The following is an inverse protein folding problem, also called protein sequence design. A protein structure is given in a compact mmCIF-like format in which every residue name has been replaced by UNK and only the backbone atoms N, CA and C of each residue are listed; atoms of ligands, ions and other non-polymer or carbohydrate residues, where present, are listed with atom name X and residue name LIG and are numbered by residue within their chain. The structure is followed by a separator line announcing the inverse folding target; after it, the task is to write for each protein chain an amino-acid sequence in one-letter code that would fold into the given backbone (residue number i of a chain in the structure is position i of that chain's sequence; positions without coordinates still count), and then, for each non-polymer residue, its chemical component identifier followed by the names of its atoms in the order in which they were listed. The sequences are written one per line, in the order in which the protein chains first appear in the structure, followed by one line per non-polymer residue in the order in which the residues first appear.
data_IF_478505019597
#
_entry.id   IF_478505019597
#
_cell.length_a   1.000
_cell.length_b   1.000
_cell.length_c   1.000
_cell.angle_alpha   90.00
_cell.angle_beta   90.00
_cell.angle_gamma   90.00
#
_symmetry.space_group_name_H-M   'P 1'
#
loop_
_entity.id
_entity.type
_entity.pdbx_description
1 polymer ?
#
# COMPACT_ATOMS: atom_id res chain seq x y z
N UNK A 1 -67.77 -58.74 -13.69
CA UNK A 1 -66.38 -58.43 -14.36
C UNK A 1 -66.32 -56.77 -14.15
N UNK A 2 -65.97 -56.41 -13.49
CA UNK A 2 -65.86 -54.86 -13.32
C UNK A 2 -64.13 -54.66 -13.52
N UNK A 3 -64.06 -53.42 -14.59
CA UNK A 3 -62.71 -53.74 -15.13
C UNK A 3 -61.93 -51.78 -14.14
N UNK A 4 -60.64 -51.62 -13.60
CA UNK A 4 -60.43 -50.64 -12.91
C UNK A 4 -59.98 -49.30 -13.95
N UNK A 5 -60.33 -48.61 -14.09
CA UNK A 5 -59.74 -47.17 -14.50
C UNK A 5 -58.40 -46.60 -14.08
N UNK A 6 -57.22 -46.71 -15.00
CA UNK A 6 -55.77 -46.33 -14.62
C UNK A 6 -56.41 -44.38 -14.67
N UNK A 7 -56.16 -44.22 -13.17
CA UNK A 7 -55.77 -42.90 -12.86
C UNK A 7 -54.31 -42.84 -13.34
N UNK A 8 -53.92 -41.31 -14.87
CA UNK A 8 -53.05 -41.18 -15.10
C UNK A 8 -52.41 -40.22 -13.72
N UNK A 9 -51.50 -39.83 -12.74
CA UNK A 9 -51.02 -38.46 -11.97
C UNK A 9 -49.69 -37.80 -12.91
N UNK A 10 -50.71 -36.90 -13.37
CA UNK A 10 -49.79 -36.01 -13.70
C UNK A 10 -48.64 -34.99 -13.51
N UNK A 11 -47.28 -35.43 -12.97
CA UNK A 11 -46.37 -34.66 -12.45
C UNK A 11 -45.91 -33.52 -13.11
N UNK A 12 -46.79 -32.87 -12.56
CA UNK A 12 -46.15 -31.37 -12.52
C UNK A 12 -44.63 -31.34 -12.25
N UNK A 13 -43.49 -30.48 -13.14
CA UNK A 13 -42.16 -30.27 -13.04
C UNK A 13 -42.23 -29.23 -12.14
N UNK A 14 -41.92 -29.25 -10.58
CA UNK A 14 -41.66 -27.87 -9.90
C UNK A 14 -40.27 -27.42 -10.71
N UNK A 15 -40.86 -26.27 -11.19
CA UNK A 15 -39.72 -25.45 -11.81
C UNK A 15 -39.15 -24.67 -10.21
N UNK A 16 -37.48 -25.74 -9.93
CA UNK A 16 -36.77 -24.25 -9.08
C UNK A 16 -36.99 -23.12 -9.88
N UNK A 17 -37.06 -22.07 -8.99
CA UNK A 17 -36.82 -20.83 -9.08
C UNK A 17 -35.15 -21.00 -9.49
N UNK A 18 -34.70 -20.45 -10.58
CA UNK A 18 -33.54 -20.55 -11.17
C UNK A 18 -32.61 -19.00 -10.59
N UNK A 19 -32.21 -18.88 -8.99
CA UNK A 19 -31.54 -17.89 -8.60
C UNK A 19 -30.83 -17.41 -10.10
N UNK A 20 -31.21 -16.31 -10.01
CA UNK A 20 -30.61 -15.36 -11.19
C UNK A 20 -29.64 -15.23 -10.31
N UNK A 21 -28.13 -15.92 -11.08
CA UNK A 21 -26.78 -15.24 -10.39
C UNK A 21 -27.00 -13.79 -10.57
N UNK A 22 -27.06 -12.58 -9.48
CA UNK A 22 -27.00 -11.01 -9.96
C UNK A 22 -26.02 -11.12 -10.90
N UNK A 23 -25.78 -10.60 -12.12
CA UNK A 23 -24.56 -10.21 -12.57
C UNK A 23 -23.59 -9.71 -11.53
N UNK A 24 -22.16 -9.58 -11.01
CA UNK A 24 -21.26 -9.02 -10.76
C UNK A 24 -20.48 -7.60 -11.66
N UNK A 25 -20.41 -6.57 -10.93
CA UNK A 25 -21.41 -6.24 -10.27
C UNK A 25 -22.70 -5.15 -10.12
N UNK A 26 -23.14 -5.93 -9.18
CA UNK A 26 -24.57 -5.82 -8.74
C UNK A 26 -25.26 -4.80 -7.93
N UNK A 27 -23.79 -3.78 -7.08
CA UNK A 27 -23.93 -2.47 -6.40
C UNK A 27 -22.76 -1.88 -6.16
N UNK A 28 -22.72 -0.82 -5.31
CA UNK A 28 -20.98 -0.05 -5.39
C UNK A 28 -19.91 -1.03 -5.05
N UNK A 29 -18.62 -0.95 -4.88
CA UNK A 29 -17.94 -1.57 -4.74
C UNK A 29 -16.61 -0.64 -3.85
N UNK A 30 -16.83 -1.09 -2.83
CA UNK A 30 -15.92 -0.32 -1.72
C UNK A 30 -14.80 -0.48 -1.80
N UNK A 31 -13.60 0.58 -2.04
CA UNK A 31 -12.05 0.45 -1.97
C UNK A 31 -11.52 1.13 -0.93
N UNK A 32 -11.38 -0.08 -0.20
CA UNK A 32 -10.52 0.36 1.03
C UNK A 32 -9.12 1.14 0.84
N UNK A 33 -8.71 2.28 0.96
CA UNK A 33 -7.42 2.99 1.34
C UNK A 33 -6.69 3.49 2.83
N UNK A 34 -5.70 2.22 3.16
CA UNK A 34 -5.42 2.33 4.20
C UNK A 34 -4.45 3.55 4.77
N UNK A 35 -4.65 4.68 4.28
CA UNK A 35 -3.94 5.90 4.39
C UNK A 35 -4.99 7.16 4.47
N UNK A 36 -4.25 8.28 5.27
CA UNK A 36 -5.62 9.56 5.01
C UNK A 36 -5.42 10.34 3.90
N UNK A 37 -6.41 10.89 3.28
CA UNK A 37 -6.54 11.30 2.08
C UNK A 37 -5.59 12.51 1.96
N UNK A 38 -5.52 12.59 0.95
CA UNK A 38 -4.67 14.06 0.02
C UNK A 38 -3.34 13.01 -0.29
N UNK A 39 -2.38 13.33 -0.89
CA UNK A 39 -1.30 13.62 -1.31
C UNK A 39 -0.92 12.25 -2.16
N UNK A 40 -0.37 11.60 -1.95
CA UNK A 40 0.21 10.21 -2.97
C UNK A 40 -0.99 9.18 -3.03
N UNK A 41 -1.64 9.23 -1.44
CA UNK A 41 -3.22 8.14 -1.34
C UNK A 41 -4.13 8.18 -2.67
N UNK A 42 -4.36 9.81 -3.30
CA UNK A 42 -5.50 10.16 -4.14
C UNK A 42 -5.65 9.67 -5.59
N UNK A 43 -3.81 9.17 -5.74
CA UNK A 43 -4.12 8.23 -7.64
C UNK A 43 -5.16 7.77 -6.84
N UNK A 44 -5.20 6.58 -6.12
CA UNK A 44 -6.35 5.35 -5.94
C UNK A 44 -7.76 5.87 -6.07
N UNK A 45 -8.32 7.43 -5.85
CA UNK A 45 -9.60 7.48 -6.08
C UNK A 45 -9.59 7.72 -7.67
N UNK A 46 -8.75 8.98 -8.34
CA UNK A 46 -8.70 8.61 -9.85
C UNK A 46 -8.90 7.16 -10.32
N UNK A 47 -8.02 5.95 -9.86
CA UNK A 47 -7.98 4.50 -10.14
C UNK A 47 -9.64 3.99 -9.92
N UNK A 48 -10.43 4.37 -8.95
CA UNK A 48 -11.41 3.82 -8.32
C UNK A 48 -12.50 4.97 -9.93
N UNK A 49 -12.39 5.30 -9.85
CA UNK A 49 -13.05 6.61 -10.88
C UNK A 49 -13.27 5.96 -12.21
N UNK A 50 -11.99 5.45 -12.68
CA UNK A 50 -11.86 5.15 -13.77
C UNK A 50 -12.35 3.48 -14.31
N UNK A 51 -11.81 2.87 -13.23
CA UNK A 51 -11.97 1.65 -12.72
C UNK A 51 -13.87 1.17 -12.82
N UNK A 52 -14.39 2.17 -12.49
CA UNK A 52 -15.94 2.30 -12.14
C UNK A 52 -16.89 2.49 -13.56
N UNK A 53 -15.75 3.71 -14.25
CA UNK A 53 -16.58 3.50 -15.58
C UNK A 53 -16.57 2.13 -16.54
N UNK A 54 -15.14 1.69 -16.10
CA UNK A 54 -14.65 0.49 -17.05
C UNK A 54 -16.16 -0.75 -16.59
N UNK A 55 -16.54 -0.95 -15.29
CA UNK A 55 -17.27 -1.66 -14.78
C UNK A 55 -18.87 -1.30 -14.76
N UNK A 56 -19.26 -0.68 -15.33
CA UNK A 56 -20.49 0.23 -15.12
C UNK A 56 -21.16 0.49 -13.51
N UNK A 57 -19.99 0.56 -12.64
CA UNK A 57 -21.05 0.58 -11.14
C UNK A 57 -19.82 1.35 -10.83
N UNK A 58 -20.35 2.13 -9.83
CA UNK A 58 -19.25 3.13 -8.82
C UNK A 58 -18.38 2.60 -7.96
N UNK A 59 -17.22 2.61 -8.07
CA UNK A 59 -16.11 2.14 -6.81
C UNK A 59 -16.13 3.78 -6.17
N UNK A 60 -16.41 3.13 -4.69
CA UNK A 60 -16.23 3.96 -3.10
C UNK A 60 -14.84 4.59 -2.99
N UNK A 61 -14.22 4.88 -2.91
CA UNK A 61 -12.93 5.03 -2.13
C UNK A 61 -13.09 5.35 -0.68
N UNK A 62 -12.65 4.22 0.20
CA UNK A 62 -12.59 4.57 1.46
C UNK A 62 -11.61 4.54 2.43
N UNK A 63 -11.39 6.23 3.08
CA UNK A 63 -9.60 5.78 3.74
C UNK A 63 -10.05 5.37 5.09
N UNK A 64 -9.24 4.49 5.76
CA UNK A 64 -9.29 4.12 6.80
C UNK A 64 -7.95 4.00 7.31
N UNK A 65 -7.09 4.76 7.70
CA UNK A 65 -5.52 4.90 8.31
C UNK A 65 -5.78 4.73 9.62
N UNK A 66 -4.40 3.77 9.99
CA UNK A 66 -3.93 3.61 11.14
C UNK A 66 -3.20 1.93 11.11
N UNK A 67 -3.05 1.67 12.57
CA UNK A 67 -1.80 0.94 12.68
C UNK A 67 -0.91 0.75 11.44
N UNK A 68 -0.26 2.11 10.70
CA UNK A 68 1.04 1.85 9.56
C UNK A 68 0.31 1.59 9.18
N UNK A 69 -0.78 1.70 8.20
CA UNK A 69 -1.70 1.29 7.41
C UNK A 69 -2.08 -0.25 6.98
N UNK A 70 -2.22 -1.00 8.35
CA UNK A 70 -2.60 -2.42 8.63
C UNK A 70 -4.03 -2.73 8.99
N UNK A 71 -5.03 -1.23 9.38
CA UNK A 71 -6.02 -1.25 9.88
C UNK A 71 -6.84 -1.20 8.37
N UNK A 72 -6.70 -1.21 7.47
CA UNK A 72 -7.28 -1.20 6.49
C UNK A 72 -7.68 -2.91 6.00
N UNK A 73 -6.37 -3.53 5.31
CA UNK A 73 -6.37 -4.97 5.43
C UNK A 73 -6.88 -5.90 6.75
N UNK A 74 -7.06 -5.39 7.76
CA UNK A 74 -7.06 -5.85 8.54
C UNK A 74 -9.33 -6.10 8.26
N UNK A 75 -9.82 -4.81 8.03
CA UNK A 75 -11.07 -4.89 7.96
C UNK A 75 -11.42 -5.74 6.55
N UNK A 76 -10.63 -5.89 5.30
CA UNK A 76 -10.70 -6.47 4.24
C UNK A 76 -10.87 -8.04 4.64
N UNK A 77 -9.62 -8.33 5.76
CA UNK A 77 -9.72 -9.76 5.69
C UNK A 77 -11.29 -10.41 6.91
N UNK A 78 -11.37 -9.76 7.33
CA UNK A 78 -12.86 -9.85 8.25
C UNK A 78 -14.03 -10.10 7.60
N UNK A 79 -14.31 -9.71 6.25
CA UNK A 79 -15.06 -9.62 6.12
C UNK A 79 -15.26 -10.70 5.54
N UNK A 80 -16.46 -11.04 5.80
CA UNK A 80 -17.25 -12.29 5.44
C UNK A 80 -17.58 -13.04 4.22
N UNK A 81 -17.91 -11.80 2.99
CA UNK A 81 -18.32 -12.32 1.58
C UNK A 81 -17.19 -12.31 0.55
N UNK A 82 -16.38 -13.16 0.04
CA UNK A 82 -15.98 -12.80 -0.97
C UNK A 82 -16.57 -12.91 -2.40
N UNK A 83 -17.45 -11.81 -2.43
CA UNK A 83 -18.49 -11.59 -3.52
C UNK A 83 -17.89 -10.10 -4.65
N UNK A 84 -16.80 -9.95 -3.91
CA UNK A 84 -15.97 -8.74 -4.61
C UNK A 84 -16.69 -7.47 -4.97
N UNK A 85 -17.40 -6.92 -3.85
CA UNK A 85 -17.77 -5.44 -3.83
C UNK A 85 -16.95 -4.92 -2.14
N UNK A 86 -16.02 -5.70 -2.12
CA UNK A 86 -15.15 -4.62 -1.45
C UNK A 86 -13.91 -5.39 -1.53
N UNK A 87 -13.02 -4.22 -1.98
CA UNK A 87 -11.43 -4.30 -1.97
C UNK A 87 -11.14 -3.47 -1.59
N UNK A 88 -9.44 -3.64 -1.41
CA UNK A 88 -8.74 -2.51 -0.58
C UNK A 88 -7.32 -2.33 -1.22
N UNK A 89 -6.39 -1.50 -0.79
CA UNK A 89 -4.93 -1.21 -1.19
C UNK A 89 -3.98 -2.59 0.07
N UNK A 90 -3.34 -3.47 -0.28
CA UNK A 90 -2.07 -3.99 0.92
C UNK A 90 -1.09 -3.28 0.75
N UNK A 91 -0.88 -2.61 1.64
CA UNK A 91 0.57 -2.36 1.33
C UNK A 91 1.58 -2.90 2.25
N UNK A 92 2.96 -3.18 1.90
CA UNK A 92 3.95 -4.11 2.48
C UNK A 92 4.04 -4.03 3.99
N UNK A 93 3.13 -3.35 4.58
CA UNK A 93 3.00 -3.40 6.06
C UNK A 93 2.22 -4.92 6.31
N UNK A 94 1.00 -5.08 5.63
CA UNK A 94 0.77 -6.33 5.70
C UNK A 94 1.11 -7.43 5.68
N UNK A 95 2.41 -7.25 5.20
CA UNK A 95 2.72 -8.57 5.70
C UNK A 95 3.93 -8.24 6.37
N UNK A 96 4.65 -7.40 7.27
CA UNK A 96 5.35 -6.60 8.02
C UNK A 96 4.72 -6.99 9.67
N UNK A 97 3.66 -6.36 9.71
CA UNK A 97 3.17 -6.11 10.74
C UNK A 97 2.50 -7.09 11.62
N UNK A 98 1.99 -8.16 11.02
CA UNK A 98 1.38 -10.04 11.72
C UNK A 98 2.50 -10.51 12.02
N UNK A 99 3.52 -10.45 11.23
CA UNK A 99 4.89 -11.51 11.76
C UNK A 99 5.40 -10.62 13.39
N UNK A 100 4.97 -9.30 13.51
CA UNK A 100 5.60 -8.69 14.61
C UNK A 100 4.92 -8.56 15.56
N UNK A 101 3.47 -9.55 15.79
CA UNK A 101 2.48 -9.40 16.68
C UNK A 101 2.48 -10.70 17.58
N UNK A 102 2.10 -10.62 18.45
CA UNK A 102 1.86 -12.26 19.01
C UNK A 102 0.32 -12.82 18.24
N UNK A 103 -0.59 -11.96 18.12
CA UNK A 103 -1.84 -12.05 17.88
C UNK A 103 -2.10 -11.42 16.65
N UNK A 104 -1.81 -11.84 15.79
CA UNK A 104 -1.86 -10.86 14.03
C UNK A 104 -3.76 -10.65 13.70
N UNK A 105 -4.04 -10.01 13.61
CA UNK A 105 -5.59 -9.56 13.42
C UNK A 105 -5.66 -10.07 11.87
N UNK A 106 -4.58 -11.05 11.00
CA UNK A 106 -5.18 -11.64 9.50
C UNK A 106 -3.66 -12.31 9.29
N UNK A 107 -3.82 -13.20 8.60
CA UNK A 107 -2.53 -13.86 7.93
C UNK A 107 -2.78 -13.01 6.46
N UNK A 108 -1.10 -12.45 6.17
CA UNK A 108 -1.02 -12.04 4.35
C UNK A 108 -1.82 -13.57 3.47
N UNK A 109 -0.97 -14.38 3.85
CA UNK A 109 -1.50 -15.12 2.64
C UNK A 109 -2.95 -16.19 2.57
N UNK A 110 -3.45 -15.99 3.81
CA UNK A 110 -4.77 -17.08 4.01
C UNK A 110 -6.32 -16.13 3.88
N UNK A 111 -6.07 -14.91 4.15
CA UNK A 111 -7.14 -14.03 4.38
C UNK A 111 -7.56 -12.89 3.03
N UNK A 112 -6.34 -13.07 2.07
CA UNK A 112 -7.23 -11.86 0.88
C UNK A 112 -6.82 -12.85 -0.51
N UNK A 113 -7.24 -12.56 -1.41
CA UNK A 113 -7.57 -12.72 -2.94
C UNK A 113 -6.98 -11.75 -3.73
N UNK A 114 -5.62 -12.24 -3.99
CA UNK A 114 -4.62 -10.94 -4.99
C UNK A 114 -5.60 -10.53 -6.87
N UNK A 115 -5.70 -9.28 -6.78
CA UNK A 115 -6.81 -8.57 -7.87
C UNK A 115 -5.49 -8.28 -8.91
N UNK A 116 -4.44 -7.31 -8.09
CA UNK A 116 -4.13 -6.54 -9.23
C UNK A 116 -2.65 -5.71 -8.49
N UNK A 117 -1.52 -5.81 -8.86
CA UNK A 117 -0.48 -5.06 -8.34
C UNK A 117 -0.79 -4.09 -8.69
N UNK A 118 0.21 -2.74 -8.50
CA UNK A 118 0.05 -1.35 -8.98
C UNK A 118 1.24 -1.17 -9.62
N UNK A 119 2.14 -0.69 -8.31
CA UNK A 119 2.85 0.03 -7.83
C UNK A 119 4.16 0.25 -6.98
N UNK A 120 5.39 0.85 -6.39
CA UNK A 120 5.45 1.14 -5.09
C UNK A 120 5.81 2.48 -5.24
N UNK A 121 6.65 2.27 -4.05
CA UNK A 121 6.50 3.89 -3.45
C UNK A 121 8.34 4.67 -3.55
N UNK A 122 8.54 5.17 -3.87
CA UNK A 122 10.46 5.74 -3.69
C UNK A 122 10.51 6.35 -2.56
N UNK A 123 11.18 5.96 -1.49
CA UNK A 123 11.29 6.31 -0.27
C UNK A 123 12.82 7.67 -0.09
N UNK A 124 12.82 8.91 0.62
CA UNK A 124 13.57 9.92 0.40
C UNK A 124 13.72 9.91 1.91
N UNK A 125 14.69 10.70 2.36
CA UNK A 125 14.69 11.62 3.52
C UNK A 125 14.75 13.14 3.22
N UNK A 126 13.63 13.82 3.35
CA UNK A 126 13.51 15.33 2.87
C UNK A 126 14.12 16.14 4.48
N UNK A 127 14.16 17.41 4.33
CA UNK A 127 14.51 18.55 5.08
C UNK A 127 13.52 19.91 4.40
N UNK A 128 13.39 20.89 5.80
CA UNK A 128 13.03 22.09 4.76
C UNK A 128 14.23 22.38 4.11
N UNK A 129 13.50 23.14 3.09
CA UNK A 129 14.84 24.33 2.03
C UNK A 129 15.75 25.18 3.06
N UNK A 130 14.97 25.38 4.32
CA UNK A 130 16.14 26.82 5.16
C UNK A 130 16.95 25.74 5.91
N UNK A 131 16.83 24.37 6.17
CA UNK A 131 17.94 23.86 6.81
C UNK A 131 19.29 24.14 7.01
N UNK A 132 19.71 23.73 7.77
CA UNK A 132 21.31 23.66 7.94
C UNK A 132 21.94 22.80 7.04
N UNK A 133 20.88 21.31 7.14
CA UNK A 133 21.78 20.50 5.78
C UNK A 133 21.09 20.12 4.82
N UNK A 134 22.74 20.27 3.37
CA UNK A 134 22.38 20.29 2.40
C UNK A 134 22.24 18.93 1.66
N UNK A 135 22.96 18.05 2.19
CA UNK A 135 23.67 16.90 2.10
C UNK A 135 22.77 15.52 3.19
N UNK A 136 22.90 14.54 2.54
CA UNK A 136 22.48 13.57 3.31
C UNK A 136 23.48 12.90 3.98
N UNK A 137 24.87 13.32 3.78
CA UNK A 137 26.14 13.03 4.52
C UNK A 137 26.31 13.82 5.62
N UNK A 138 25.76 15.04 5.59
CA UNK A 138 25.80 16.35 6.62
C UNK A 138 24.70 15.83 7.59
N UNK A 139 23.53 15.45 7.05
CA UNK A 139 22.83 15.05 8.24
C UNK A 139 23.13 14.18 9.50
N UNK A 140 23.85 13.22 8.66
CA UNK A 140 23.89 12.17 9.43
C UNK A 140 25.32 12.50 10.12
N UNK A 141 26.40 12.35 9.75
CA UNK A 141 27.48 13.05 10.39
C UNK A 141 26.84 14.20 12.06
N UNK A 142 25.78 14.45 11.71
CA UNK A 142 25.70 15.52 12.74
C UNK A 142 24.63 15.11 13.95
N UNK A 143 24.12 14.05 12.93
CA UNK A 143 23.31 12.45 14.00
C UNK A 143 24.40 12.00 14.70
N UNK A 144 25.32 11.59 14.26
CA UNK A 144 26.55 10.73 15.05
C UNK A 144 26.73 11.70 15.88
N UNK A 145 27.36 13.15 15.93
CA UNK A 145 28.19 13.42 16.52
C UNK A 145 26.98 13.91 18.11
N UNK A 146 25.88 14.18 17.55
CA UNK A 146 24.74 14.79 18.20
C UNK A 146 23.71 13.65 18.54
N UNK A 147 23.89 12.74 19.45
CA UNK A 147 23.01 11.46 19.68
C UNK A 147 21.40 12.13 19.47
N UNK A 148 20.62 11.26 19.05
CA UNK A 148 18.91 11.34 19.31
C UNK A 148 18.64 13.13 19.38
N UNK A 149 19.99 13.90 19.02
CA UNK A 149 19.11 15.64 18.85
C UNK A 149 18.39 15.57 17.58
N UNK A 150 18.61 14.65 16.62
CA UNK A 150 17.67 14.90 15.07
C UNK A 150 16.42 14.03 15.59
N UNK A 151 15.64 14.82 14.97
CA UNK A 151 14.26 14.07 15.15
C UNK A 151 13.35 14.11 13.75
N UNK A 152 13.30 12.79 13.27
CA UNK A 152 12.26 12.25 11.90
C UNK A 152 11.24 11.92 12.13
N UNK A 153 10.16 12.67 11.39
CA UNK A 153 8.96 11.86 10.86
C UNK A 153 8.81 10.63 10.17
N UNK A 154 8.02 9.83 10.34
CA UNK A 154 7.48 8.59 9.90
C UNK A 154 5.87 8.22 9.22
N UNK A 155 5.69 7.44 8.19
CA UNK A 155 3.90 7.50 8.65
C UNK A 155 3.30 6.26 9.67
N UNK A 156 4.14 6.34 10.16
CA UNK A 156 4.28 5.26 11.92
C UNK A 156 5.21 4.09 12.12
N UNK A 157 4.82 3.55 13.37
CA UNK A 157 5.83 2.50 13.51
C UNK A 157 5.92 1.10 13.29
N UNK A 158 7.01 0.45 12.35
CA UNK A 158 7.05 -0.58 11.74
C UNK A 158 6.43 -0.18 10.22
N UNK A 159 6.71 0.92 9.70
CA UNK A 159 6.29 1.29 8.56
C UNK A 159 7.97 1.09 8.00
N UNK A 160 7.96 0.68 6.44
CA UNK A 160 9.21 0.69 5.78
C UNK A 160 10.45 2.23 6.51
N UNK A 161 9.90 3.59 5.89
CA UNK A 161 10.26 4.35 6.80
C UNK A 161 11.11 4.29 8.27
N UNK A 162 10.69 4.07 9.26
CA UNK A 162 10.83 3.54 10.45
C UNK A 162 11.86 2.97 10.35
N UNK A 163 11.91 1.25 9.55
CA UNK A 163 12.54 0.03 10.16
C UNK A 163 13.90 0.43 8.79
N UNK A 164 13.77 1.34 8.10
CA UNK A 164 15.12 1.50 7.28
C UNK A 164 16.03 2.60 7.80
N UNK A 165 15.35 3.78 8.58
CA UNK A 165 15.98 4.38 9.57
C UNK A 165 16.43 3.93 10.70
N UNK A 166 15.79 3.32 11.46
CA UNK A 166 16.37 2.42 12.50
C UNK A 166 17.82 1.43 12.11
N UNK A 167 17.35 1.03 10.58
CA UNK A 167 18.72 0.28 10.37
C UNK A 167 19.71 0.82 10.00
N UNK A 168 19.90 2.52 9.46
CA UNK A 168 20.53 3.44 8.91
C UNK A 168 21.33 3.65 10.07
N UNK A 169 20.35 4.17 11.17
CA UNK A 169 20.85 4.38 12.59
C UNK A 169 22.40 3.34 13.65
N UNK A 170 21.61 2.60 13.54
CA UNK A 170 22.29 1.11 14.29
C UNK A 170 23.64 0.97 13.43
N UNK A 171 23.54 0.81 12.08
CA UNK A 171 24.42 0.31 11.20
C UNK A 171 25.88 1.50 11.42
N UNK A 172 25.18 2.66 11.15
CA UNK A 172 26.26 3.63 11.49
C UNK A 172 26.42 5.05 12.26
N UNK A 173 25.54 4.25 13.20
CA UNK A 173 26.29 4.70 14.44
C UNK A 173 25.86 6.10 14.86
N UNK A 174 24.45 6.16 14.43
CA UNK A 174 23.66 7.61 14.20
C UNK A 174 22.30 7.67 14.56
N UNK A 175 22.12 7.55 16.24
CA UNK A 175 21.14 7.73 16.87
C UNK A 175 19.97 8.93 15.84
N UNK A 176 18.91 8.06 15.82
CA UNK A 176 17.95 9.77 15.38
C UNK A 176 16.58 9.98 16.20
N UNK A 177 15.59 10.53 16.57
CA UNK A 177 14.58 10.41 17.48
C UNK A 177 13.76 10.25 16.88
N UNK A 178 12.91 9.07 16.50
CA UNK A 178 11.46 8.68 16.12
C UNK A 178 10.10 9.50 16.68
N UNK A 179 9.33 10.10 15.20
CA UNK A 179 8.38 10.78 15.65
C UNK A 179 7.19 10.03 14.92
N UNK A 180 6.53 8.78 15.38
CA UNK A 180 5.33 8.52 14.77
C UNK A 180 4.59 9.30 14.03
N UNK A 181 3.62 9.29 12.87
CA UNK A 181 2.70 10.35 12.45
C UNK A 181 1.93 9.08 11.91
N UNK A 182 0.01 9.54 11.33
CA UNK A 182 -0.25 8.57 10.65
C UNK A 182 -0.67 8.41 9.07
N UNK A 183 0.34 9.11 8.40
CA UNK A 183 0.71 9.07 6.76
C UNK A 183 1.68 10.59 6.55
N UNK A 184 1.65 10.16 4.92
CA UNK A 184 2.61 11.60 4.59
C UNK A 184 2.19 12.56 4.06
N UNK A 185 0.77 13.14 4.75
CA UNK A 185 0.10 14.49 4.91
C UNK A 185 0.55 15.34 6.26
N UNK A 186 0.66 13.97 7.64
CA UNK A 186 0.76 14.54 8.61
C UNK A 186 2.18 14.46 8.57
N UNK A 187 3.08 14.07 8.05
CA UNK A 187 4.37 14.01 8.55
C UNK A 187 5.12 15.71 6.94
N UNK A 188 4.71 15.73 6.29
CA UNK A 188 4.85 17.05 5.45
C UNK A 188 4.64 18.36 6.60
N UNK A 189 3.46 17.85 6.93
CA UNK A 189 2.58 19.18 7.77
C UNK A 189 3.53 19.42 9.31
N UNK A 190 4.04 18.32 9.86
CA UNK A 190 5.02 18.70 10.81
C UNK A 190 6.50 18.34 10.46
N UNK A 191 7.23 18.64 9.27
CA UNK A 191 8.06 18.68 8.75
C UNK A 191 7.80 20.76 8.16
N UNK A 192 6.59 20.96 7.86
CA UNK A 192 6.41 22.53 7.70
C UNK A 192 6.40 23.35 8.64
N UNK A 193 5.87 23.33 9.78
CA UNK A 193 6.07 23.86 10.64
C UNK A 193 7.22 23.30 12.03
N UNK A 194 8.07 23.06 11.99
CA UNK A 194 9.43 22.54 12.05
C UNK A 194 9.33 21.45 13.45
N UNK A 195 8.38 20.87 13.40
CA UNK A 195 8.24 19.70 14.40
C UNK A 195 8.80 19.24 14.49
N UNK A 196 9.32 18.50 13.62
CA UNK A 196 11.12 17.79 13.57
C UNK A 196 11.90 18.39 12.68
N UNK A 197 13.16 17.65 12.43
CA UNK A 197 14.04 18.27 11.40
C UNK A 197 14.33 17.79 10.12
N UNK A 198 13.60 16.54 10.07
CA UNK A 198 13.66 15.91 9.00
C UNK A 198 12.08 14.80 8.85
N UNK A 199 11.58 14.17 7.66
CA UNK A 199 10.98 13.34 6.97
C UNK A 199 11.67 12.08 6.20
N UNK A 200 11.22 10.87 6.90
CA UNK A 200 11.44 9.42 6.37
C UNK A 200 10.53 9.09 5.84
N UNK A 201 10.10 9.41 4.49
CA UNK A 201 8.66 8.99 4.23
C UNK A 201 8.98 8.79 2.93
N UNK A 202 7.60 8.44 2.09
CA UNK A 202 7.50 7.95 0.30
C UNK A 202 7.02 8.88 -0.40
N UNK A 203 6.72 8.63 -1.18
CA UNK A 203 6.60 10.17 -2.76
C UNK A 203 5.63 11.22 -1.80
N UNK A 204 4.91 11.24 -0.97
CA UNK A 204 4.56 11.97 -0.72
C UNK A 204 5.03 13.56 -0.56
N UNK A 205 6.45 13.43 -0.32
CA UNK A 205 7.34 15.15 -0.47
C UNK A 205 7.66 15.55 -1.92
N UNK A 206 7.60 14.19 -3.14
CA UNK A 206 7.56 15.16 -4.48
C UNK A 206 7.15 16.22 -4.73
N UNK A 207 5.99 16.51 -4.88
CA UNK A 207 5.59 17.70 -5.16
C UNK A 207 6.43 19.20 -4.08
N UNK A 208 6.32 18.85 -2.90
CA UNK A 208 7.40 20.03 -2.08
C UNK A 208 8.85 20.11 -2.53
N UNK A 209 9.48 19.15 -2.87
CA UNK A 209 11.07 18.96 -3.71
C UNK A 209 10.49 19.98 -4.65
N UNK A 210 9.61 19.42 -5.94
CA UNK A 210 9.72 20.80 -7.15
C UNK A 210 9.63 22.02 -6.71
N UNK A 211 8.71 22.59 -5.89
CA UNK A 211 8.02 23.19 -5.42
C UNK A 211 9.19 24.20 -4.96
N UNK A 212 10.19 23.53 -4.36
CA UNK A 212 11.49 24.12 -3.85
C UNK A 212 11.05 24.81 -2.12
N UNK A 213 9.57 24.08 -1.80
CA UNK A 213 9.48 24.24 -0.26
C UNK A 213 10.41 22.80 0.69
N UNK A 214 10.38 22.10 0.47
CA UNK A 214 11.50 20.98 0.67
C UNK A 214 13.04 20.76 -0.20
N UNK A 215 13.59 20.13 0.66
CA UNK A 215 15.47 19.71 0.01
C UNK A 215 15.21 17.86 0.55
N UNK A 216 15.13 17.42 -1.19
CA UNK A 216 15.80 15.62 -0.90
C UNK A 216 17.16 15.78 -0.84
N UNK A 217 17.71 14.65 0.71
CA UNK A 217 18.98 14.77 0.84
C UNK A 217 19.09 13.15 0.03
N UNK A 218 18.61 12.26 0.06
CA UNK A 218 18.73 11.27 -0.13
C UNK A 218 17.74 10.04 -0.82
N UNK A 219 17.54 9.37 -1.62
CA UNK A 219 16.40 8.11 -2.11
C UNK A 219 17.12 6.58 -1.30
N UNK A 220 16.34 6.05 -1.19
CA UNK A 220 16.29 4.90 -0.96
C UNK A 220 16.22 3.47 -2.34
N UNK A 221 16.14 3.85 -3.14
CA UNK A 221 15.84 3.40 -4.10
C UNK A 221 16.77 2.41 -5.22
N UNK A 222 17.27 1.14 -5.72
CA UNK A 222 17.80 0.73 -6.23
C UNK A 222 18.99 1.41 -7.57
N UNK A 223 18.03 2.61 -8.06
CA UNK A 223 18.83 3.46 -8.71
C UNK A 223 17.86 5.14 -8.49
N UNK A 224 18.90 6.14 -8.89
CA UNK A 224 18.06 7.07 -8.46
C UNK A 224 16.77 7.18 -9.14
N UNK A 225 16.19 8.82 -8.27
CA UNK A 225 14.54 8.92 -8.62
C UNK A 225 14.50 9.45 -10.08
N UNK A 226 13.79 9.51 -11.11
CA UNK A 226 13.75 10.03 -12.48
C UNK A 226 13.72 11.07 -12.44
N UNK A 227 12.65 12.26 -11.25
CA UNK A 227 12.27 13.23 -11.22
C UNK A 227 13.72 14.16 -10.16
N UNK A 228 14.67 13.54 -10.12
CA UNK A 228 15.82 14.13 -8.97
C UNK A 228 17.07 13.11 -9.29
N UNK A 229 17.73 13.51 -10.75
CA UNK A 229 18.50 12.28 -10.88
C UNK A 229 19.80 13.08 -9.92
N UNK A 230 20.16 14.19 -9.91
CA UNK A 230 21.50 14.50 -9.19
C UNK A 230 21.33 14.23 -7.91
N UNK A 231 19.91 13.66 -7.34
CA UNK A 231 19.91 13.16 -5.76
C UNK A 231 20.76 11.73 -5.56
N UNK A 232 21.38 11.33 -4.51
CA UNK A 232 21.75 10.02 -4.41
C UNK A 232 20.93 9.31 -3.85
N UNK A 233 21.22 7.76 -3.95
CA UNK A 233 20.25 7.08 -3.62
C UNK A 233 21.59 6.38 -2.21
N UNK A 234 21.17 5.72 -1.46
CA UNK A 234 21.64 5.10 0.21
C UNK A 234 22.85 3.85 -0.37
N UNK A 235 22.88 3.40 -1.77
CA UNK A 235 23.78 2.81 -1.79
C UNK A 235 25.11 3.68 -2.46
N UNK A 236 24.38 4.81 -3.19
CA UNK A 236 25.70 5.77 -3.44
C UNK A 236 26.28 6.39 -2.56
N UNK A 237 25.92 6.77 -1.05
CA UNK A 237 26.56 6.95 0.06
C UNK A 237 27.02 5.96 0.74
N UNK A 238 26.95 4.99 -0.12
CA UNK A 238 28.03 4.28 0.93
C UNK A 238 27.20 3.02 2.05
N UNK A 239 25.74 3.54 1.85
CA UNK A 239 24.75 2.75 2.49
C UNK A 239 23.94 1.57 1.77
N UNK A 240 24.06 0.15 2.11
CA UNK A 240 23.95 -0.38 1.09
C UNK A 240 22.42 -1.38 1.55
N UNK A 241 21.47 -0.05 1.68
CA UNK A 241 20.16 -0.42 1.91
C UNK A 241 19.02 0.21 0.84
N UNK A 242 18.54 -0.76 0.01
CA UNK A 242 17.43 -0.90 -0.75
C UNK A 242 16.29 -0.71 0.36
N UNK A 243 15.11 -0.14 -0.11
CA UNK A 243 13.98 -0.19 0.62
C UNK A 243 12.80 0.55 -0.82
N UNK A 244 11.77 -0.51 -1.32
CA UNK A 244 10.84 -0.14 -2.00
C UNK A 244 9.61 -0.49 -1.35
N UNK A 245 8.35 0.16 -1.54
CA UNK A 245 7.16 -0.33 -0.78
C UNK A 245 5.98 -0.54 -2.04
N UNK A 246 6.04 -2.29 -2.43
CA UNK A 246 4.93 -2.66 -3.69
C UNK A 246 3.91 -2.65 -2.67
N UNK A 247 2.81 -2.44 -3.80
CA UNK A 247 1.46 -2.22 -3.25
C UNK A 247 0.39 -2.46 -4.40
N UNK A 248 -0.63 -3.00 -4.02
CA UNK A 248 -1.69 -3.71 -4.85
C UNK A 248 -3.05 -3.33 -4.39
N UNK A 249 -4.03 -4.03 -5.38
CA UNK A 249 -5.06 -4.12 -4.26
C UNK A 249 -5.54 -5.99 -4.63
N UNK A 250 -6.41 -6.26 -3.21
CA UNK A 250 -6.72 -7.32 -3.02
C UNK A 250 -8.39 -7.59 -2.77
N UNK A 251 -8.79 -8.70 -2.77
CA UNK A 251 -10.48 -8.86 -2.25
C UNK A 251 -10.55 -9.71 -0.94
N UNK A 252 -11.59 -9.57 0.15
CA UNK A 252 -11.15 -10.87 0.83
C UNK A 252 -11.32 -12.25 0.28
N UNK A 253 -10.93 -12.98 1.36
CA UNK A 253 -10.59 -14.66 1.13
C UNK A 253 -11.38 -15.25 0.06
N UNK A 254 -11.20 -16.34 -0.67
CA UNK A 254 -12.49 -16.75 -1.28
C UNK A 254 -13.52 -16.14 -2.18
N UNK A 255 -12.79 -15.08 -2.71
CA UNK A 255 -13.61 -14.49 -4.03
C UNK A 255 -13.42 -15.14 -5.19
N UNK A 256 -14.46 -15.30 -5.62
CA UNK A 256 -14.98 -16.20 -7.06
C UNK A 256 -13.70 -15.42 -8.08
N UNK A 257 -13.33 -16.51 -8.64
CA UNK A 257 -11.99 -16.31 -9.92
C UNK A 257 -12.68 -15.87 -10.71
N UNK A 258 -13.99 -15.75 -11.37
CA UNK A 258 -14.38 -14.92 -12.17
C UNK A 258 -14.98 -13.12 -11.74
N UNK A 259 -15.13 -13.14 -10.14
CA UNK A 259 -15.28 -11.83 -10.22
C UNK A 259 -13.59 -10.90 -9.70
N UNK A 260 -13.22 -11.75 -9.82
CA UNK A 260 -11.67 -11.56 -9.96
C UNK A 260 -11.12 -10.88 -11.28
N UNK A 261 -11.15 -11.94 -12.16
CA UNK A 261 -10.93 -11.19 -13.49
C UNK A 261 -12.04 -10.17 -13.85
N UNK A 262 -13.31 -9.58 -13.61
CA UNK A 262 -13.71 -8.72 -13.88
C UNK A 262 -13.30 -7.93 -13.29
N UNK A 263 -13.09 -7.74 -11.56
CA UNK A 263 -12.30 -6.66 -11.18
C UNK A 263 -10.72 -6.19 -11.56
N UNK A 264 -10.08 -7.33 -12.25
CA UNK A 264 -8.96 -7.01 -12.80
C UNK A 264 -9.08 -6.68 -14.22
N UNK A 265 -10.21 -7.06 -14.66
CA UNK A 265 -10.26 -6.67 -16.48
C UNK A 265 -10.61 -5.32 -16.26
N UNK A 266 -11.40 -4.55 -15.62
CA UNK A 266 -11.81 -2.97 -14.95
C UNK A 266 -10.47 -2.36 -14.47
N UNK A 267 -9.80 -2.80 -14.11
CA UNK A 267 -9.20 -1.45 -13.22
C UNK A 267 -7.43 -2.19 -13.90
N UNK A 268 -6.51 -2.87 -14.55
CA UNK A 268 -6.00 -3.06 -15.86
C UNK A 268 -5.93 -1.74 -16.60
N UNK A 269 -7.16 -1.28 -17.28
CA UNK A 269 -6.99 0.03 -18.32
C UNK A 269 -7.17 1.00 -17.58
N UNK A 270 -7.79 1.40 -16.48
CA UNK A 270 -8.00 2.58 -15.40
C UNK A 270 -6.22 2.67 -14.95
N UNK A 271 -5.44 1.74 -14.78
CA UNK A 271 -4.42 1.46 -13.93
C UNK A 271 -3.43 2.31 -15.13
N UNK A 272 -3.65 1.73 -16.96
CA UNK A 272 -2.34 2.20 -17.78
C UNK A 272 -3.56 3.53 -18.72
N UNK A 273 -4.69 4.05 -18.09
CA UNK A 273 -5.42 5.44 -18.52
C UNK A 273 -4.52 6.35 -18.37
N UNK A 274 -3.88 7.95 -19.73
CA UNK A 274 -2.86 8.28 -19.11
C UNK A 274 -2.95 9.58 -18.16
N UNK A 275 -4.27 9.64 -17.38
CA UNK A 275 -4.52 10.82 -16.48
C UNK A 275 -3.96 9.96 -15.26
N UNK A 276 -3.71 8.44 -15.18
CA UNK A 276 -3.15 8.19 -14.13
C UNK A 276 -2.02 7.48 -14.12
N UNK A 277 -1.63 7.64 -14.80
CA UNK A 277 -0.01 7.12 -15.49
C UNK A 277 0.69 8.67 -14.85
N UNK A 278 0.38 9.50 -15.66
CA UNK A 278 0.35 11.32 -15.17
C UNK A 278 0.24 11.34 -13.27
N UNK A 279 -0.70 10.51 -13.09
CA UNK A 279 -0.82 10.70 -11.35
C UNK A 279 0.56 10.08 -11.00
N UNK A 280 0.21 9.43 -10.98
CA UNK A 280 1.77 8.47 -10.87
C UNK A 280 2.79 9.16 -10.57
N UNK A 281 3.69 9.70 -11.99
CA UNK A 281 4.52 10.42 -12.37
C UNK A 281 4.47 11.48 -11.73
N UNK A 282 3.50 12.32 -11.33
CA UNK A 282 3.51 13.54 -10.17
C UNK A 282 4.38 13.19 -8.97
N UNK A 283 3.80 11.88 -8.19
CA UNK A 283 4.83 11.42 -7.07
C UNK A 283 6.06 10.65 -7.68
N UNK A 284 6.73 10.41 -8.69
CA UNK A 284 7.91 9.86 -8.95
C UNK A 284 7.99 8.16 -8.58
N UNK A 285 6.42 7.55 -8.49
CA UNK A 285 5.72 6.10 -8.62
C UNK A 285 6.12 5.27 -9.56
N UNK A 286 6.97 3.94 -9.73
CA UNK A 286 6.91 3.43 -10.91
C UNK A 286 5.76 2.42 -10.98
N UNK A 287 5.36 2.48 -12.65
CA UNK A 287 4.04 1.31 -12.28
C UNK A 287 4.87 0.60 -12.51
N UNK A 288 4.32 -0.98 -11.90
CA UNK A 288 4.59 -1.97 -11.54
C UNK A 288 3.14 -3.01 -11.51
N UNK A 289 3.44 -3.31 -12.68
CA UNK A 289 1.52 -4.11 -13.14
C UNK A 289 2.05 -5.52 -12.68
N UNK A 290 1.34 -6.26 -12.06
CA UNK A 290 0.99 -7.65 -12.31
C UNK A 290 -0.35 -7.92 -12.25
N UNK A 291 -0.91 -9.29 -13.45
CA UNK A 291 -2.16 -10.29 -12.97
C UNK A 291 -2.28 -10.30 -11.96
N UNK A 292 -3.61 -11.60 -11.71
CA UNK A 292 -3.88 -12.11 -10.48
C UNK A 292 -2.85 -13.26 -9.65
N UNK A 293 -2.62 -13.95 -10.68
CA UNK A 293 -1.33 -15.39 -10.73
C UNK A 293 -0.34 -14.60 -10.18
N UNK A 294 0.39 -13.53 -11.05
CA UNK A 294 1.77 -13.05 -11.02
C UNK A 294 1.60 -12.73 -9.51
N UNK A 295 0.70 -11.46 -9.25
CA UNK A 295 0.23 -10.74 -7.95
C UNK A 295 0.81 -11.90 -6.92
N UNK A 296 0.19 -12.74 -6.68
CA UNK A 296 -0.56 -14.04 -6.23
C UNK A 296 1.14 -14.75 -5.33
N UNK A 297 2.09 -14.75 -6.45
CA UNK A 297 3.37 -15.44 -6.23
C UNK A 297 4.16 -14.50 -6.40
N UNK A 298 3.98 -13.60 -6.53
CA UNK A 298 5.15 -12.12 -6.15
C UNK A 298 4.53 -12.06 -4.12
N UNK A 299 3.26 -11.81 -4.00
CA UNK A 299 2.92 -11.65 -2.43
C UNK A 299 3.50 -12.84 -1.63
N UNK A 300 3.46 -13.75 -1.97
CA UNK A 300 3.88 -15.14 -1.32
C UNK A 300 5.32 -14.79 -1.08
N UNK A 301 6.42 -14.81 -2.13
CA UNK A 301 7.49 -14.31 -1.72
C UNK A 301 8.06 -13.27 -0.89
N UNK A 302 7.26 -12.10 -0.72
CA UNK A 302 7.13 -10.82 0.14
C UNK A 302 7.01 -11.26 0.81
N UNK A 303 5.70 -12.05 1.65
CA UNK A 303 5.81 -12.89 2.82
C UNK A 303 6.51 -12.97 3.35
N UNK A 304 7.16 -14.33 2.86
CA UNK A 304 8.22 -14.68 3.31
C UNK A 304 9.68 -14.07 3.72
N UNK A 305 10.20 -13.25 2.87
CA UNK A 305 11.34 -11.98 2.75
C UNK A 305 10.72 -11.12 3.95
N UNK A 306 9.96 -10.45 4.35
CA UNK A 306 9.50 -9.78 5.46
C UNK A 306 9.02 -10.21 6.26
N UNK A 307 8.75 -11.07 6.36
CA UNK A 307 8.48 -11.98 7.93
C UNK A 307 9.68 -12.61 8.25
N UNK A 308 11.18 -12.90 7.16
CA UNK A 308 12.22 -13.90 7.34
C UNK A 308 13.34 -12.22 8.31
N UNK A 309 12.80 -11.34 7.52
CA UNK A 309 13.40 -9.78 8.05
C UNK A 309 13.33 -9.05 9.20
N UNK A 310 11.62 -9.77 9.00
CA UNK A 310 11.26 -8.99 10.85
C UNK A 310 11.95 -10.13 12.11
N UNK A 311 12.05 -11.35 11.57
CA UNK A 311 12.58 -12.56 12.45
C UNK A 311 14.09 -11.72 13.09
N UNK A 312 14.80 -11.68 11.79
CA UNK A 312 16.61 -11.04 11.96
C UNK A 312 16.38 -9.83 12.67
N UNK A 313 15.62 -9.44 12.44
CA UNK A 313 15.81 -7.68 13.20
C UNK A 313 15.59 -7.53 14.49
N UNK A 314 14.84 -8.53 15.40
CA UNK A 314 14.01 -9.30 16.31
C UNK A 314 12.94 -8.21 16.26
N UNK A 315 12.55 -7.59 15.44
CA UNK A 315 10.97 -6.92 15.94
C UNK A 315 10.24 -7.34 16.20
N UNK A 316 9.63 -6.07 17.39
CA UNK A 316 7.76 -6.51 17.69
C UNK A 316 7.54 -5.69 18.55
N UNK A 317 6.02 -5.81 18.39
CA UNK A 317 4.74 -5.00 18.33
C UNK A 317 4.06 -5.49 19.20
N UNK A 318 4.20 -5.68 20.81
CA UNK A 318 3.14 -6.35 21.95
C UNK A 318 2.30 -5.30 22.53
#
# INVERSE_FOLDING_TARGET
MIRPTRRALLATPLAAPALAQSGFPNRPIRLIIPWLPGGVADHLRLLADLAGQNLGQTVVPENRPGVSGTLGPALIAQEPRGDGHLIGQIPITAFRIPAMLRRPPFDPMADFTWVIHLSGYCFGVVVRQDSPFTTWEELLAHAKANPGRISYASPGSGSSAHIAMERIAEENGAPFLHVPYRGGSDTAQALLSGAVDCTADSTSWVPLVRDGTFRLLVTWGAGRARSFPEVPTLRETGIDLVSDSPFGLAAPKNTDPGVVRALHDALRPALFDPRHVEMLDRFDMPMRYMGPEEYTAFARRLNEEEGAAVRRLGLRMD
#
